data_IF_809156753617
#
_entry.id   IF_809156753617
#
_cell.length_a   1.000
_cell.length_b   1.000
_cell.length_c   1.000
_cell.angle_alpha   90.00
_cell.angle_beta   90.00
_cell.angle_gamma   90.00
#
_symmetry.space_group_name_H-M   'P 1'
#
loop_
_entity.id
_entity.type
_entity.pdbx_description
1 polymer ?
#
# COMPACT_ATOMS: atom_id res chain seq x y z
N UNK A 1 -24.18 -63.85 27.66
CA UNK A 1 -23.67 -62.66 28.11
C UNK A 1 -23.54 -61.81 27.31
N UNK A 2 -24.16 -60.48 26.38
CA UNK A 2 -24.02 -59.53 25.72
C UNK A 2 -23.03 -59.51 24.81
N UNK A 3 -23.37 -60.06 23.67
CA UNK A 3 -22.21 -60.38 22.23
C UNK A 3 -23.30 -58.64 21.56
N UNK A 4 -24.45 -58.25 21.56
CA UNK A 4 -24.92 -57.96 20.15
C UNK A 4 -24.06 -55.95 20.09
N UNK A 5 -23.37 -55.56 21.54
CA UNK A 5 -22.30 -54.15 21.27
C UNK A 5 -21.22 -54.10 20.05
N UNK A 6 -20.86 -55.38 19.77
CA UNK A 6 -19.71 -55.31 19.11
C UNK A 6 -19.50 -55.59 17.64
N UNK A 7 -21.06 -55.70 17.57
CA UNK A 7 -21.60 -56.29 15.65
C UNK A 7 -21.92 -54.53 15.47
N UNK A 8 -22.12 -54.05 16.22
CA UNK A 8 -23.03 -52.61 15.71
C UNK A 8 -21.48 -51.12 15.70
N UNK A 9 -20.46 -51.88 16.52
CA UNK A 9 -19.26 -50.88 16.48
C UNK A 9 -18.97 -50.41 15.47
N UNK A 10 -18.80 -50.98 14.19
CA UNK A 10 -18.46 -50.19 12.28
C UNK A 10 -19.27 -49.47 12.21
N UNK A 11 -20.60 -49.42 12.87
CA UNK A 11 -21.72 -48.81 12.18
C UNK A 11 -21.65 -47.30 12.76
N UNK A 12 -21.55 -47.48 14.12
CA UNK A 12 -21.43 -46.07 15.46
C UNK A 12 -20.30 -45.64 14.70
N UNK A 13 -18.86 -46.34 14.66
CA UNK A 13 -17.56 -45.20 14.17
C UNK A 13 -17.81 -44.79 12.42
N UNK A 14 -18.53 -45.86 11.60
CA UNK A 14 -18.95 -45.03 10.34
C UNK A 14 -20.17 -43.41 10.78
N UNK A 15 -21.01 -43.79 11.15
CA UNK A 15 -22.19 -42.32 11.95
C UNK A 15 -21.27 -41.40 12.50
N UNK A 16 -19.96 -41.73 13.83
CA UNK A 16 -19.55 -40.67 13.98
C UNK A 16 -18.33 -40.05 13.10
N UNK A 17 -17.75 -40.83 12.34
CA UNK A 17 -16.99 -40.47 11.30
C UNK A 17 -17.30 -39.20 10.62
N UNK A 18 -18.71 -39.35 9.41
CA UNK A 18 -19.37 -38.86 8.61
C UNK A 18 -19.93 -37.73 9.43
N UNK A 19 -20.29 -37.47 10.79
CA UNK A 19 -20.99 -36.30 11.81
C UNK A 19 -19.97 -35.53 12.01
N UNK A 20 -18.64 -35.98 12.27
CA UNK A 20 -17.10 -35.25 12.51
C UNK A 20 -17.11 -34.74 11.01
N UNK A 21 -16.92 -35.41 9.98
CA UNK A 21 -16.51 -34.52 8.25
C UNK A 21 -17.48 -33.66 8.21
N UNK A 22 -19.20 -33.60 8.63
CA UNK A 22 -20.31 -32.96 8.17
C UNK A 22 -19.31 -31.63 8.84
N UNK A 23 -19.39 -31.56 10.39
CA UNK A 23 -18.90 -30.47 11.21
C UNK A 23 -18.05 -29.88 10.59
N UNK A 24 -16.80 -30.56 10.48
CA UNK A 24 -15.78 -29.64 9.69
C UNK A 24 -15.97 -29.44 8.63
N UNK A 25 -16.50 -29.86 7.87
CA UNK A 25 -17.40 -28.88 6.19
C UNK A 25 -18.39 -27.56 6.62
N UNK A 26 -18.63 -27.99 7.85
CA UNK A 26 -19.52 -27.11 7.83
C UNK A 26 -18.57 -25.85 8.42
N UNK A 27 -17.80 -25.71 9.07
CA UNK A 27 -16.46 -24.80 10.23
C UNK A 27 -15.91 -24.18 8.47
N UNK A 28 -15.29 -24.95 8.47
CA UNK A 28 -14.73 -24.88 6.82
C UNK A 28 -14.84 -23.76 5.96
N UNK A 29 -16.72 -24.38 5.57
CA UNK A 29 -17.60 -23.51 4.68
C UNK A 29 -17.68 -22.08 5.32
N UNK A 30 -17.94 -22.12 6.55
CA UNK A 30 -17.70 -20.71 7.51
C UNK A 30 -16.52 -19.69 7.32
N UNK A 31 -15.94 -20.45 7.75
CA UNK A 31 -14.43 -19.53 7.38
C UNK A 31 -13.94 -19.29 6.20
N UNK A 32 -14.46 -19.82 5.07
CA UNK A 32 -14.54 -19.09 4.02
C UNK A 32 -15.29 -18.22 3.26
N UNK A 33 -16.54 -18.30 3.99
CA UNK A 33 -17.26 -17.16 3.64
C UNK A 33 -16.89 -16.05 4.49
N UNK A 34 -16.75 -16.44 5.23
CA UNK A 34 -15.79 -14.60 6.09
C UNK A 34 -14.78 -14.68 5.77
N UNK A 35 -13.64 -15.16 5.29
CA UNK A 35 -12.26 -15.13 4.38
C UNK A 35 -13.23 -14.20 3.24
N UNK A 36 -14.00 -14.80 2.52
CA UNK A 36 -14.21 -14.05 1.21
C UNK A 36 -15.16 -12.75 1.36
N UNK A 37 -15.96 -12.44 2.46
CA UNK A 37 -16.43 -11.42 2.87
C UNK A 37 -15.41 -10.23 2.77
N UNK A 38 -14.43 -10.41 4.20
CA UNK A 38 -13.31 -9.82 4.27
C UNK A 38 -12.47 -9.25 3.11
N UNK A 39 -11.90 -10.07 2.09
CA UNK A 39 -11.47 -9.74 0.61
C UNK A 39 -12.27 -8.87 0.13
N UNK A 40 -13.37 -9.08 -0.39
CA UNK A 40 -14.67 -8.30 -1.04
C UNK A 40 -14.54 -6.62 0.00
N UNK A 41 -14.69 -7.01 0.65
CA UNK A 41 -14.62 -5.75 1.47
C UNK A 41 -13.21 -4.78 1.35
N UNK A 42 -12.27 -5.66 1.64
CA UNK A 42 -10.98 -5.02 0.97
C UNK A 42 -10.61 -4.17 0.10
N UNK A 43 -11.37 -5.21 -1.04
CA UNK A 43 -11.04 -5.03 -2.25
C UNK A 43 -11.67 -3.44 -2.53
N UNK A 44 -13.02 -3.30 -2.04
CA UNK A 44 -13.71 -2.44 -2.69
C UNK A 44 -13.54 -1.42 -1.49
N UNK A 45 -12.80 -0.93 -0.40
CA UNK A 45 -11.94 0.15 -0.46
C UNK A 45 -11.12 0.05 -0.96
N UNK A 46 -10.49 -0.65 -0.77
CA UNK A 46 -8.67 0.29 -1.69
C UNK A 46 -9.46 0.28 -3.58
N UNK A 47 -10.22 -0.30 -3.80
CA UNK A 47 -11.18 0.04 -5.25
C UNK A 47 -11.28 1.83 -4.75
N UNK A 48 -12.08 2.01 -3.73
CA UNK A 48 -12.71 3.31 -3.55
C UNK A 48 -11.78 4.61 -3.57
N UNK A 49 -10.73 3.92 -2.50
CA UNK A 49 -9.75 5.05 -2.98
C UNK A 49 -8.83 5.27 -3.77
N UNK A 50 -8.33 3.86 -4.78
CA UNK A 50 -7.90 4.26 -5.91
C UNK A 50 -8.54 5.09 -6.97
N UNK A 51 -9.75 5.01 -7.14
CA UNK A 51 -10.80 6.01 -7.57
C UNK A 51 -10.33 7.37 -7.05
N UNK A 52 -11.10 7.65 -5.20
CA UNK A 52 -10.67 9.19 -5.33
C UNK A 52 -9.36 9.66 -5.20
N UNK A 53 -7.87 8.97 -5.54
CA UNK A 53 -6.81 9.18 -5.58
C UNK A 53 -6.61 9.59 -7.20
N UNK A 54 -7.04 8.66 -7.70
CA UNK A 54 -7.06 8.73 -9.32
C UNK A 54 -7.51 9.71 -9.87
N UNK A 55 -8.78 10.40 -9.64
CA UNK A 55 -9.64 11.73 -10.04
C UNK A 55 -9.02 13.02 -9.30
N UNK A 56 -8.27 12.67 -8.51
CA UNK A 56 -7.20 13.54 -7.59
C UNK A 56 -6.29 13.90 -7.91
N UNK A 57 -5.33 13.17 -8.88
CA UNK A 57 -4.08 13.09 -9.41
C UNK A 57 -3.07 12.79 -8.27
N UNK A 58 -3.17 12.27 -7.46
CA UNK A 58 -2.57 11.54 -5.88
C UNK A 58 -2.24 10.31 -6.48
N UNK A 59 -0.90 10.36 -6.48
CA UNK A 59 -0.42 9.28 -6.47
C UNK A 59 0.27 8.65 -5.03
N UNK A 60 0.78 7.63 -4.74
CA UNK A 60 1.58 7.08 -3.88
C UNK A 60 2.73 6.68 -4.00
N UNK A 61 3.32 6.84 -2.61
CA UNK A 61 4.98 6.14 -2.65
C UNK A 61 5.52 5.82 -1.80
N UNK A 62 6.82 4.81 -1.33
CA UNK A 62 6.97 4.14 -0.20
C UNK A 62 8.06 3.72 -0.29
N UNK A 63 9.05 4.31 0.66
CA UNK A 63 10.90 4.36 1.05
C UNK A 63 10.90 2.99 1.93
N UNK A 64 11.75 2.38 1.57
CA UNK A 64 12.00 1.21 2.65
C UNK A 64 13.15 1.09 2.85
N UNK A 65 13.82 1.29 4.22
CA UNK A 65 15.64 1.26 4.49
C UNK A 65 16.22 0.13 4.47
N UNK A 66 15.53 -1.16 4.76
CA UNK A 66 15.92 -2.12 4.56
C UNK A 66 16.36 -2.53 2.89
N UNK A 67 15.49 -2.38 2.71
CA UNK A 67 16.11 -3.00 1.25
C UNK A 67 16.58 -1.83 -0.05
N UNK A 68 16.67 -0.18 0.87
CA UNK A 68 16.53 0.86 -0.05
C UNK A 68 16.20 1.06 -1.45
N UNK A 69 14.63 0.42 -1.32
CA UNK A 69 13.89 0.29 -2.28
C UNK A 69 12.55 1.60 -2.37
N UNK A 70 12.27 2.34 -3.20
CA UNK A 70 11.79 3.30 -3.41
C UNK A 70 10.72 2.36 -4.09
N UNK A 71 9.27 2.71 -3.62
CA UNK A 71 7.97 2.41 -4.91
C UNK A 71 7.02 3.34 -5.18
N UNK A 72 6.85 3.31 -5.84
CA UNK A 72 6.24 4.59 -6.84
C UNK A 72 4.58 3.70 -7.23
N UNK A 73 3.32 4.23 -6.71
CA UNK A 73 2.56 4.20 -7.52
C UNK A 73 2.18 4.33 -9.16
N UNK A 74 1.57 3.98 -10.13
CA UNK A 74 0.75 3.99 -11.26
C UNK A 74 0.40 5.43 -11.48
N UNK A 75 0.01 6.11 -10.46
CA UNK A 75 -0.12 7.55 -11.00
C UNK A 75 1.06 8.53 -10.33
N UNK A 76 2.07 7.88 -9.71
CA UNK A 76 3.19 8.45 -9.40
C UNK A 76 4.39 8.77 -10.54
N UNK A 77 4.14 7.39 -11.31
CA UNK A 77 4.58 7.58 -12.95
C UNK A 77 3.82 8.79 -13.46
N UNK A 78 2.77 8.39 -13.74
CA UNK A 78 1.87 9.11 -14.56
C UNK A 78 1.97 11.11 -14.52
N UNK A 79 2.69 11.07 -12.57
CA UNK A 79 2.36 12.45 -12.44
C UNK A 79 4.02 12.83 -13.06
N UNK A 80 5.04 11.82 -13.27
CA UNK A 80 6.15 12.26 -13.09
C UNK A 80 6.66 12.07 -14.95
N UNK A 81 5.37 11.06 -15.81
CA UNK A 81 5.66 11.08 -17.38
C UNK A 81 7.00 9.73 -17.43
N UNK A 82 7.11 8.97 -16.51
CA UNK A 82 8.11 8.24 -16.38
C UNK A 82 7.38 6.97 -16.67
N UNK A 83 7.92 6.17 -17.97
CA UNK A 83 7.72 4.62 -18.26
C UNK A 83 8.12 3.40 -17.26
N UNK A 84 6.97 3.06 -16.95
CA UNK A 84 6.94 1.98 -15.96
C UNK A 84 8.20 0.74 -16.35
N UNK A 85 8.08 0.29 -17.53
CA UNK A 85 9.03 -0.18 -18.40
C UNK A 85 10.88 -0.17 -17.60
N UNK A 86 10.70 0.85 -16.90
CA UNK A 86 12.47 1.34 -16.78
C UNK A 86 11.99 1.19 -15.11
N UNK A 87 11.53 0.33 -14.39
CA UNK A 87 11.57 -0.53 -12.58
C UNK A 87 11.17 0.95 -12.35
N UNK A 88 11.36 0.56 -10.51
CA UNK A 88 11.14 1.95 -9.69
C UNK A 88 12.65 2.24 -9.94
N UNK A 89 12.44 3.95 -9.47
CA UNK A 89 13.53 4.56 -9.36
C UNK A 89 14.26 4.49 -8.47
N UNK A 90 15.73 4.74 -8.43
CA UNK A 90 16.18 4.97 -6.30
C UNK A 90 15.90 5.81 -6.13
N UNK A 91 16.28 6.23 -4.62
CA UNK A 91 15.81 7.50 -4.20
C UNK A 91 16.61 8.81 -4.44
N UNK A 92 17.37 9.08 -4.82
CA UNK A 92 18.40 9.93 -5.46
C UNK A 92 17.68 10.14 -6.32
N UNK A 93 17.35 9.42 -7.66
CA UNK A 93 17.03 9.46 -9.07
C UNK A 93 15.45 9.87 -8.74
N UNK A 94 14.74 9.59 -8.17
CA UNK A 94 13.71 10.52 -7.66
C UNK A 94 13.84 11.92 -6.73
N UNK A 95 14.22 11.98 -5.99
CA UNK A 95 15.43 13.57 -5.82
C UNK A 95 15.23 14.24 -7.09
N UNK A 96 16.56 13.75 -7.95
CA UNK A 96 16.51 14.75 -8.96
C UNK A 96 15.41 14.99 -10.18
N UNK A 97 14.20 14.12 -9.98
CA UNK A 97 12.91 15.19 -10.53
C UNK A 97 12.57 16.39 -10.30
N UNK A 98 12.82 16.65 -9.00
CA UNK A 98 12.48 18.14 -8.13
C UNK A 98 13.42 19.34 -9.03
N UNK A 99 12.97 20.45 -9.62
CA UNK A 99 13.23 21.49 -9.58
C UNK A 99 14.90 21.52 -8.95
N UNK A 100 15.41 22.18 -9.88
CA UNK A 100 16.99 22.51 -9.35
C UNK A 100 17.38 23.61 -7.74
N UNK A 101 16.21 24.23 -8.05
CA UNK A 101 16.16 25.44 -6.76
C UNK A 101 15.48 24.38 -5.69
N UNK A 102 14.72 23.25 -5.79
CA UNK A 102 13.70 22.31 -4.72
C UNK A 102 14.54 21.15 -3.98
N UNK A 103 15.28 20.77 -4.68
CA UNK A 103 16.53 19.67 -4.22
C UNK A 103 16.66 19.20 -2.90
N UNK A 104 17.41 20.77 -2.97
CA UNK A 104 18.30 20.44 -1.61
C UNK A 104 16.83 20.52 0.04
N UNK A 105 15.82 20.90 -0.36
CA UNK A 105 14.68 21.02 0.47
C UNK A 105 14.19 20.14 0.63
N UNK A 106 13.66 19.17 -0.14
CA UNK A 106 13.50 18.02 -0.61
C UNK A 106 14.23 17.14 0.05
N UNK A 107 15.39 16.45 -0.29
CA UNK A 107 16.72 15.81 0.33
C UNK A 107 16.70 16.12 1.94
N UNK A 108 16.41 17.35 2.42
CA UNK A 108 17.16 17.57 3.67
C UNK A 108 15.81 17.38 4.35
N UNK A 109 14.40 17.22 4.21
CA UNK A 109 12.97 16.92 4.80
C UNK A 109 13.06 15.15 4.82
N UNK A 110 13.66 14.40 3.62
CA UNK A 110 13.70 13.01 3.63
C UNK A 110 14.63 12.69 4.35
N UNK A 111 15.76 13.51 4.66
CA UNK A 111 16.89 12.84 5.17
C UNK A 111 16.47 13.19 6.85
N UNK A 112 16.05 14.05 7.35
CA UNK A 112 15.76 14.26 8.76
C UNK A 112 14.07 13.30 9.00
N UNK A 113 13.10 12.93 8.05
CA UNK A 113 12.51 12.32 8.17
C UNK A 113 13.32 10.43 8.37
N UNK A 114 13.94 10.45 8.21
CA UNK A 114 14.94 8.76 8.00
C UNK A 114 15.59 8.80 9.27
N UNK A 115 16.08 9.88 9.86
CA UNK A 115 17.06 10.10 10.70
C UNK A 115 16.79 10.31 11.89
N UNK A 116 15.52 11.30 12.34
CA UNK A 116 15.32 11.79 12.84
C UNK A 116 13.44 11.25 13.13
N UNK A 117 12.71 10.73 12.34
CA UNK A 117 11.52 10.33 12.58
C UNK A 117 10.50 11.79 12.42
N UNK A 118 11.10 11.98 11.58
CA UNK A 118 10.06 13.64 11.94
C UNK A 118 9.58 13.52 9.88
N UNK A 119 8.14 13.77 10.14
CA UNK A 119 6.94 13.66 9.47
C UNK A 119 7.10 15.31 8.27
N UNK A 120 6.98 14.62 6.86
CA UNK A 120 7.04 16.43 6.27
C UNK A 120 5.83 16.46 5.38
N UNK A 121 5.76 17.98 5.28
CA UNK A 121 4.60 18.22 4.46
C UNK A 121 5.49 19.62 3.51
N UNK A 122 5.12 19.40 2.22
CA UNK A 122 6.19 20.35 1.48
C UNK A 122 4.92 20.36 -0.05
N UNK A 123 5.56 21.99 -0.60
CA UNK A 123 4.97 21.92 -1.47
C UNK A 123 6.05 22.24 -2.74
N UNK A 124 6.78 21.61 -3.83
CA UNK A 124 7.75 21.80 -4.75
C UNK A 124 7.47 22.11 -6.24
N UNK A 125 8.58 22.12 -7.18
CA UNK A 125 7.80 21.83 -8.44
C UNK A 125 9.15 20.64 -8.89
N UNK A 126 8.14 19.86 -9.74
CA UNK A 126 8.65 18.77 -10.51
C UNK A 126 9.37 19.23 -12.20
N UNK A 127 10.46 18.49 -12.52
CA UNK A 127 10.38 18.46 -14.07
C UNK A 127 9.86 16.75 -15.04
N UNK A 128 9.16 16.48 -15.76
CA UNK A 128 9.02 15.19 -16.06
C UNK A 128 9.65 14.73 -17.25
N UNK A 129 9.78 13.76 -17.18
CA UNK A 129 10.48 12.82 -18.06
C UNK A 129 10.01 13.78 -19.56
N UNK A 130 9.25 14.21 -19.73
CA UNK A 130 8.62 14.75 -20.94
C UNK A 130 9.18 16.69 -21.09
N UNK A 131 9.66 16.38 -20.17
CA UNK A 131 10.14 18.13 -19.67
C UNK A 131 8.95 19.04 -19.34
N UNK A 132 8.35 18.94 -18.89
CA UNK A 132 7.26 19.47 -17.78
C UNK A 132 7.24 20.14 -16.91
N UNK A 133 6.97 20.97 -16.39
CA UNK A 133 7.29 21.73 -14.71
C UNK A 133 5.81 21.56 -14.23
N UNK A 134 5.85 20.83 -13.43
CA UNK A 134 4.67 20.46 -12.42
C UNK A 134 4.90 21.17 -10.87
N UNK A 135 3.69 22.06 -10.80
CA UNK A 135 3.71 21.89 -8.91
C UNK A 135 3.12 20.72 -8.52
N UNK A 136 3.70 20.59 -7.48
CA UNK A 136 3.11 19.20 -6.49
C UNK A 136 3.29 19.75 -4.76
N UNK A 137 2.73 18.48 -4.11
CA UNK A 137 2.69 18.47 -3.03
C UNK A 137 2.71 17.12 -2.63
N UNK A 138 3.79 17.09 -1.67
CA UNK A 138 4.03 15.59 -1.17
C UNK A 138 4.33 15.95 0.63
N UNK A 139 3.74 14.81 1.12
CA UNK A 139 3.19 14.06 2.64
C UNK A 139 3.84 13.25 2.82
N UNK A 140 4.98 12.85 3.80
CA UNK A 140 5.90 11.51 4.19
C UNK A 140 5.17 11.29 5.82
N UNK A 141 4.49 10.07 6.34
CA UNK A 141 5.27 9.98 7.41
C UNK A 141 6.15 8.36 7.39
N UNK A 142 6.75 8.84 8.79
CA UNK A 142 7.79 7.92 9.13
C UNK A 142 7.04 6.40 9.72
N UNK A 143 7.55 5.41 9.23
CA UNK A 143 7.45 4.07 9.77
C UNK A 143 8.47 3.60 10.87
N UNK A 144 7.78 2.96 11.63
CA UNK A 144 8.68 2.23 13.23
C UNK A 144 9.17 1.17 13.06
N UNK A 145 9.90 0.48 13.44
CA UNK A 145 10.30 -1.02 14.03
C UNK A 145 9.70 -1.30 15.53
N UNK A 146 9.67 -2.29 15.41
CA UNK A 146 9.30 -3.09 17.15
C UNK A 146 10.05 -1.83 18.09
N UNK A 147 11.63 -1.72 17.62
CA UNK A 147 12.25 -0.72 18.22
C UNK A 147 12.44 0.45 18.32
N UNK A 148 11.49 1.04 17.52
CA UNK A 148 11.02 2.99 17.39
C UNK A 148 12.16 3.43 16.80
N UNK A 149 12.92 2.94 15.93
CA UNK A 149 13.53 2.72 14.98
C UNK A 149 13.13 3.21 13.58
N UNK A 150 13.14 4.02 12.76
CA UNK A 150 12.62 4.57 11.85
C UNK A 150 13.04 3.71 10.58
N UNK A 151 12.04 2.54 10.04
CA UNK A 151 12.30 1.66 9.12
C UNK A 151 11.97 2.05 7.78
N UNK A 152 11.31 3.17 7.32
CA UNK A 152 10.81 3.54 5.81
C UNK A 152 10.02 4.67 6.19
N UNK A 153 9.55 6.04 4.93
CA UNK A 153 8.64 6.61 4.85
C UNK A 153 7.35 5.96 3.78
N UNK A 154 6.46 6.46 4.45
CA UNK A 154 5.08 6.09 3.50
C UNK A 154 4.31 7.83 2.92
N UNK A 155 3.93 8.15 2.15
CA UNK A 155 3.20 9.50 1.45
C UNK A 155 2.85 9.43 0.09
N UNK A 156 2.13 10.45 0.22
CA UNK A 156 0.96 10.62 -0.99
C UNK A 156 2.42 11.81 -1.75
N UNK A 157 1.68 12.08 -3.25
CA UNK A 157 2.35 13.31 -4.31
C UNK A 157 0.72 13.81 -4.98
N UNK A 158 0.73 14.85 -4.61
CA UNK A 158 -0.87 15.57 -5.70
C UNK A 158 0.14 16.18 -6.46
N UNK A 159 -0.31 16.30 -8.10
CA UNK A 159 -0.18 17.03 -8.96
C UNK A 159 -0.96 18.11 -8.68
N UNK A 160 -0.27 19.36 -8.50
CA UNK A 160 -0.90 20.72 -8.31
C UNK A 160 -1.40 21.87 -9.39
N UNK A 161 -1.15 21.21 -10.92
CA UNK A 161 -0.77 21.03 -11.94
C UNK A 161 -2.05 21.62 -12.64
N UNK A 162 -3.07 21.93 -12.37
CA UNK A 162 -4.63 22.78 -13.10
C UNK A 162 -5.84 21.94 -12.17
N UNK A 163 -5.80 22.63 -11.15
CA UNK A 163 -7.16 22.22 -10.41
C UNK A 163 -7.91 24.17 -10.92
N UNK A 164 -8.87 24.08 -10.91
CA UNK A 164 -9.75 25.29 -11.27
C UNK A 164 -9.07 26.67 -10.37
N UNK A 165 -8.62 27.54 -11.05
CA UNK A 165 -8.28 28.66 -10.59
C UNK A 165 -9.46 29.21 -8.96
N UNK A 166 -9.10 29.07 -8.53
CA UNK A 166 -9.96 29.59 -7.23
C UNK A 166 -9.90 30.74 -7.19
N UNK A 167 -10.39 31.75 -7.69
CA UNK A 167 -10.94 32.95 -8.09
C UNK A 167 -11.19 33.47 -6.82
N UNK A 168 -10.64 33.83 -5.90
CA UNK A 168 -11.23 34.62 -4.53
C UNK A 168 -10.11 35.49 -4.49
#
# INVERSE_FOLDING_TARGET
>A
MSTGLIEHLPWICALVATLAALELLRRLRKVLRENLALQRDRNRVTLSLDLALSVGRIGNWQFERSETSLHWSDEVFAIHQRDRRRGQPGLQDAICYYHPDDRLKVADAVQRSLDHGEDFDFRARIITDAGEMREVMSRGTCRYGRDGTTIGVIGFIIDLTSGPVGQD
#
